data_IF_598978374972
#
_entry.id   IF_598978374972
#
_cell.length_a   1.000
_cell.length_b   1.000
_cell.length_c   1.000
_cell.angle_alpha   90.00
_cell.angle_beta   90.00
_cell.angle_gamma   90.00
#
_symmetry.space_group_name_H-M   'P 1'
#
loop_
_entity.id
_entity.type
_entity.pdbx_description
1 polymer ?
#
# COMPACT_ATOMS: atom_id res chain seq x y z
N UNK A 1 -0.72 -20.03 -8.48
CA UNK A 1 -0.99 -18.77 -7.28
C UNK A 1 -1.11 -17.58 -8.83
N UNK A 2 -2.09 -16.78 -8.47
CA UNK A 2 -2.29 -15.84 -9.96
C UNK A 2 -0.99 -14.77 -10.15
N UNK A 3 -1.30 -14.24 -11.68
CA UNK A 3 -0.55 -13.12 -11.92
C UNK A 3 -0.79 -12.18 -11.75
N UNK A 4 0.32 -11.09 -11.63
CA UNK A 4 -0.01 -9.63 -11.66
C UNK A 4 -1.30 -8.86 -12.49
N UNK A 5 -1.10 -9.47 -13.59
CA UNK A 5 -2.34 -9.51 -14.51
C UNK A 5 -3.29 -9.62 -14.50
N UNK A 6 -3.66 -11.22 -14.02
CA UNK A 6 -4.92 -11.74 -13.57
C UNK A 6 -5.31 -10.54 -12.23
N UNK A 7 -4.51 -10.77 -10.82
CA UNK A 7 -4.67 -9.77 -9.86
C UNK A 7 -5.04 -8.53 -10.28
N UNK A 8 -4.95 -7.86 -11.38
CA UNK A 8 -5.65 -6.23 -11.64
C UNK A 8 -6.65 -6.55 -12.24
N UNK A 9 -7.07 -7.48 -13.50
CA UNK A 9 -8.25 -7.90 -13.84
C UNK A 9 -9.63 -8.76 -13.16
N UNK A 10 -8.75 -9.16 -11.77
CA UNK A 10 -10.26 -9.92 -10.80
C UNK A 10 -10.55 -9.41 -10.09
N UNK A 11 -12.05 -9.87 -10.33
CA UNK A 11 -13.56 -9.08 -10.16
C UNK A 11 -14.11 -9.32 -8.94
N UNK A 12 -13.41 -10.42 -7.84
CA UNK A 12 -13.66 -10.54 -6.70
C UNK A 12 -12.54 -10.32 -5.86
N UNK A 13 -12.60 -10.93 -4.41
CA UNK A 13 -11.16 -11.15 -3.53
C UNK A 13 -10.71 -12.00 -4.19
N UNK A 14 -9.16 -11.96 -3.88
CA UNK A 14 -8.28 -13.36 -3.56
C UNK A 14 -8.57 -14.13 -2.37
N UNK A 15 -8.66 -15.40 -2.86
CA UNK A 15 -8.27 -16.31 -1.83
C UNK A 15 -6.46 -16.32 -1.13
N UNK A 16 -6.29 -16.71 -0.07
CA UNK A 16 -5.16 -16.44 0.57
C UNK A 16 -4.47 -17.00 -0.06
N UNK A 17 -4.61 -18.64 -0.70
CA UNK A 17 -3.66 -19.63 -1.47
C UNK A 17 -3.75 -19.50 -3.13
N UNK A 18 -4.26 -18.36 -3.12
CA UNK A 18 -4.18 -17.87 -4.75
C UNK A 18 -2.75 -16.88 -4.61
N UNK A 19 -2.57 -16.21 -3.59
CA UNK A 19 -1.53 -14.87 -3.65
C UNK A 19 -0.24 -15.62 -2.79
N UNK A 20 0.48 -14.53 -2.98
CA UNK A 20 2.09 -14.59 -2.66
C UNK A 20 2.34 -13.22 -1.99
N UNK A 21 3.11 -12.70 -0.91
CA UNK A 21 3.51 -11.28 -0.70
C UNK A 21 4.62 -11.19 -1.43
N UNK A 22 5.18 -11.56 -2.66
CA UNK A 22 5.52 -11.17 -3.46
C UNK A 22 4.99 -11.02 -4.80
N UNK A 23 3.82 -11.90 -5.07
CA UNK A 23 3.31 -11.27 -5.92
C UNK A 23 2.79 -9.99 -5.97
N UNK A 24 2.20 -9.62 -4.53
CA UNK A 24 1.75 -8.58 -4.64
C UNK A 24 2.75 -7.39 -4.32
N UNK A 25 3.80 -7.91 -4.35
CA UNK A 25 5.26 -6.59 -4.29
C UNK A 25 5.48 -6.58 -5.92
N UNK A 26 5.21 -7.57 -6.80
CA UNK A 26 5.37 -7.38 -8.11
C UNK A 26 4.27 -6.41 -8.89
N UNK A 27 3.09 -6.72 -8.37
CA UNK A 27 1.88 -5.87 -8.67
C UNK A 27 1.75 -4.66 -8.43
N UNK A 28 2.57 -4.34 -6.46
CA UNK A 28 2.94 -2.95 -6.46
C UNK A 28 3.73 -2.32 -7.30
N UNK A 29 4.80 -2.31 -7.39
CA UNK A 29 6.45 -2.21 -8.33
C UNK A 29 5.70 -2.46 -9.44
N UNK A 30 4.53 -2.71 -10.63
CA UNK A 30 4.65 -2.81 -11.82
C UNK A 30 3.08 -1.43 -11.81
N UNK A 31 1.95 -1.87 -11.03
CA UNK A 31 0.87 -0.83 -11.61
C UNK A 31 0.76 0.32 -10.26
N UNK A 32 1.55 0.08 -9.30
CA UNK A 32 1.08 1.51 -8.30
C UNK A 32 2.53 2.18 -7.94
N UNK A 33 3.31 2.00 -8.22
CA UNK A 33 4.69 2.81 -7.76
C UNK A 33 5.14 3.80 -8.70
N UNK A 34 4.94 3.34 -10.39
CA UNK A 34 5.30 4.16 -11.38
C UNK A 34 4.98 5.17 -11.44
N UNK A 35 3.40 5.70 -10.66
CA UNK A 35 2.40 6.63 -11.20
C UNK A 35 2.67 7.18 -10.55
N UNK A 36 2.23 8.83 -10.49
CA UNK A 36 1.83 9.99 -9.59
C UNK A 36 -0.02 10.33 -9.88
N UNK A 37 -0.83 9.71 -8.66
CA UNK A 37 -2.41 10.02 -8.91
C UNK A 37 -2.20 11.61 -8.37
N UNK A 38 -2.98 12.30 -9.33
CA UNK A 38 -3.35 13.64 -9.09
C UNK A 38 -4.90 13.44 -9.51
N UNK A 39 -5.91 14.23 -7.92
CA UNK A 39 -6.73 14.62 -7.40
C UNK A 39 -7.29 16.18 -7.68
N UNK A 40 -7.82 16.39 -8.08
CA UNK A 40 -8.38 17.74 -8.44
C UNK A 40 -9.51 18.07 -7.67
N UNK A 41 -9.61 18.59 -6.48
CA UNK A 41 -10.57 19.09 -5.85
C UNK A 41 -11.71 19.89 -6.13
N UNK A 42 -12.63 20.01 -5.61
CA UNK A 42 -13.55 20.89 -6.05
C UNK A 42 -13.32 22.66 -5.61
N UNK A 43 -12.46 22.62 -4.28
CA UNK A 43 -11.71 23.91 -4.21
C UNK A 43 -10.81 24.22 -5.24
N UNK A 44 -10.65 23.38 -6.14
CA UNK A 44 -9.23 23.54 -6.78
C UNK A 44 -7.86 23.41 -6.28
N UNK A 45 -8.24 22.29 -5.15
CA UNK A 45 -6.83 21.59 -4.60
C UNK A 45 -6.37 20.80 -5.14
N UNK A 46 -5.22 20.59 -5.58
CA UNK A 46 -4.54 19.09 -6.23
C UNK A 46 -3.66 18.17 -5.38
N UNK A 47 -4.23 17.23 -4.74
CA UNK A 47 -3.77 15.88 -4.00
C UNK A 47 -2.70 15.47 -5.52
N UNK A 48 -0.91 15.68 -5.54
CA UNK A 48 -0.38 14.69 -6.02
C UNK A 48 0.06 13.53 -4.86
N UNK A 49 -0.44 12.02 -5.24
CA UNK A 49 -0.28 11.28 -4.07
C UNK A 49 1.12 10.30 -5.13
N UNK A 50 1.61 9.61 -4.40
CA UNK A 50 3.14 9.25 -4.55
C UNK A 50 2.87 7.58 -3.85
N UNK A 51 3.40 6.93 -3.97
CA UNK A 51 3.31 5.43 -3.36
C UNK A 51 5.19 5.05 -3.76
N UNK A 52 5.67 4.70 -2.79
CA UNK A 52 6.84 4.75 -2.60
C UNK A 52 7.81 2.72 -2.10
N UNK A 53 8.34 2.18 -2.72
CA UNK A 53 8.69 1.06 -2.32
C UNK A 53 8.52 0.63 -0.75
N UNK A 54 9.10 1.50 0.15
CA UNK A 54 9.25 1.16 1.79
C UNK A 54 7.59 1.82 2.41
N UNK A 55 6.63 2.00 1.53
CA UNK A 55 5.48 1.56 2.42
C UNK A 55 4.70 0.76 2.20
N UNK A 56 4.89 -0.34 0.96
CA UNK A 56 4.32 -1.95 1.22
C UNK A 56 4.32 -2.34 2.19
N UNK A 57 5.12 -2.29 3.21
CA UNK A 57 5.21 -3.55 4.42
C UNK A 57 4.15 -2.69 5.23
N UNK A 58 3.45 -1.81 5.55
CA UNK A 58 3.20 -0.95 6.43
C UNK A 58 1.42 -1.26 5.75
N UNK A 59 1.26 -0.71 4.29
CA UNK A 59 0.19 -1.23 3.96
C UNK A 59 -0.21 -2.62 4.08
N UNK A 60 0.28 -3.10 4.18
CA UNK A 60 0.35 -5.06 4.12
C UNK A 60 0.17 -5.14 6.17
N UNK A 61 0.70 -4.08 6.88
CA UNK A 61 -0.26 -4.40 8.41
C UNK A 61 0.69 -5.35 8.73
N UNK A 62 2.12 -5.33 7.92
CA UNK A 62 3.20 -6.44 8.90
C UNK A 62 3.49 -6.08 10.20
N UNK A 63 3.39 -4.93 10.63
CA UNK A 63 3.83 -4.87 11.99
C UNK A 63 2.34 -4.58 12.88
N UNK A 64 1.66 -5.43 13.01
CA UNK A 64 0.52 -5.51 13.61
C UNK A 64 0.96 -7.13 13.85
N UNK A 65 1.48 -7.99 12.97
CA UNK A 65 0.86 -9.20 13.43
C UNK A 65 2.62 -9.52 14.41
N UNK A 66 3.52 -9.16 13.61
CA UNK A 66 4.96 -9.67 14.48
C UNK A 66 4.86 -8.60 15.86
N UNK A 67 5.73 -9.30 16.40
CA UNK A 67 6.23 -8.28 18.09
C UNK A 67 7.22 -7.86 17.72
N UNK A 68 6.53 -6.31 18.70
CA UNK A 68 7.60 -5.36 18.96
C UNK A 68 9.32 -5.03 18.94
N UNK A 69 9.72 -5.74 19.01
CA UNK A 69 11.15 -5.56 18.78
C UNK A 69 11.59 -6.17 17.72
N UNK A 70 10.54 -6.89 16.65
CA UNK A 70 11.20 -7.37 15.50
C UNK A 70 10.55 -6.38 14.36
N UNK A 71 9.49 -5.55 14.86
CA UNK A 71 8.94 -4.64 13.90
C UNK A 71 9.93 -3.74 12.77
N UNK A 72 11.12 -3.68 12.82
CA UNK A 72 12.25 -3.18 12.36
C UNK A 72 12.47 -3.81 11.05
N UNK A 73 12.14 -5.34 11.10
CA UNK A 73 12.42 -5.88 10.09
C UNK A 73 11.81 -6.22 9.17
N UNK A 74 10.62 -5.98 9.59
CA UNK A 74 9.23 -6.48 8.47
C UNK A 74 8.45 -4.78 8.44
N UNK A 75 9.28 -3.30 8.65
CA UNK A 75 8.94 -2.41 8.13
C UNK A 75 9.98 -1.50 7.21
N UNK A 76 9.44 -0.77 5.87
CA UNK A 76 10.43 -0.11 5.31
C UNK A 76 10.99 -0.75 4.74
N UNK A 77 12.54 -0.70 4.06
CA UNK A 77 13.03 -1.15 3.56
C UNK A 77 13.49 -2.38 3.48
N UNK A 78 13.83 -3.07 5.44
CA UNK A 78 13.81 -4.45 5.73
C UNK A 78 13.10 -5.08 5.24
N UNK A 79 11.94 -4.76 5.72
CA UNK A 79 10.29 -5.34 4.87
C UNK A 79 9.91 -6.03 3.60
N UNK A 80 10.17 -4.43 3.22
CA UNK A 80 10.19 -4.73 1.57
C UNK A 80 11.41 -6.10 1.11
N UNK A 81 12.52 -5.67 1.38
CA UNK A 81 13.21 -6.07 0.82
C UNK A 81 13.21 -7.80 1.39
N UNK A 82 12.89 -8.37 2.55
CA UNK A 82 12.43 -9.52 3.33
C UNK A 82 11.38 -10.12 2.18
N UNK A 83 10.42 -9.52 1.73
CA UNK A 83 9.56 -9.81 1.13
C UNK A 83 10.60 -10.01 -0.74
N UNK A 84 10.82 -9.32 -0.60
CA UNK A 84 11.33 -9.28 -2.04
C UNK A 84 12.60 -10.72 -2.22
N UNK A 85 13.52 -11.03 -1.17
CA UNK A 85 14.17 -12.13 -1.18
C UNK A 85 13.35 -13.64 -0.56
N UNK A 86 12.47 -13.06 -0.64
CA UNK A 86 11.31 -14.18 0.23
C UNK A 86 11.68 -14.81 1.86
N UNK A 87 12.20 -14.21 2.01
CA UNK A 87 12.67 -13.98 4.22
C UNK A 87 11.04 -13.65 4.21
N UNK A 88 10.28 -13.41 4.02
CA UNK A 88 9.15 -12.75 5.14
C UNK A 88 8.01 -12.87 3.47
N UNK A 89 7.18 -14.74 4.13
CA UNK A 89 5.95 -14.92 3.20
C UNK A 89 4.94 -15.17 4.17
N UNK A 90 3.95 -15.14 3.28
CA UNK A 90 2.47 -15.46 4.28
C UNK A 90 2.52 -16.76 5.21
N UNK A 91 3.20 -17.85 4.97
CA UNK A 91 3.62 -18.78 5.80
C UNK A 91 4.51 -18.46 6.79
N UNK A 92 5.41 -17.96 6.56
CA UNK A 92 6.14 -17.22 7.76
C UNK A 92 5.14 -15.95 8.54
N UNK A 93 4.74 -15.20 8.42
CA UNK A 93 3.87 -14.25 9.04
C UNK A 93 3.01 -14.99 10.04
N UNK A 94 2.22 -16.09 9.37
CA UNK A 94 1.37 -17.25 10.26
C UNK A 94 1.70 -17.47 11.14
N UNK A 95 3.19 -18.31 11.05
CA UNK A 95 4.00 -18.82 12.10
C UNK A 95 4.19 -18.29 13.48
N UNK A 96 4.49 -16.83 13.16
CA UNK A 96 4.64 -16.14 14.24
C UNK A 96 3.39 -15.65 14.72
N UNK A 97 2.61 -15.37 14.65
CA UNK A 97 1.43 -14.86 15.07
C UNK A 97 -0.13 -15.71 14.06
N UNK A 98 -0.72 -16.71 14.17
CA UNK A 98 -1.49 -16.69 13.40
C UNK A 98 -2.85 -16.07 13.67
N UNK A 99 -2.98 -15.92 15.01
CA UNK A 99 -4.25 -14.69 15.50
C UNK A 99 -4.17 -13.61 15.13
N UNK A 100 -2.90 -12.89 15.33
CA UNK A 100 -3.04 -11.50 14.73
C UNK A 100 -2.79 -11.73 13.05
N UNK A 101 -2.59 -12.33 12.16
CA UNK A 101 -2.24 -12.87 10.88
C UNK A 101 -3.84 -12.69 10.67
N UNK A 102 -4.58 -13.37 11.38
CA UNK A 102 -5.83 -13.81 10.72
C UNK A 102 -6.80 -12.56 10.79
N UNK A 103 -6.65 -11.57 11.99
CA UNK A 103 -7.00 -10.37 12.41
C UNK A 103 -7.02 -9.73 10.97
N UNK A 104 -5.51 -9.26 10.71
CA UNK A 104 -5.19 -8.17 9.54
C UNK A 104 -4.97 -8.73 8.18
N UNK A 105 -5.26 -10.11 7.98
CA UNK A 105 -5.30 -10.39 6.44
C UNK A 105 -5.83 -10.37 5.36
N UNK A 106 -7.08 -9.32 6.03
CA UNK A 106 -8.07 -8.63 4.74
C UNK A 106 -7.35 -7.30 3.88
N UNK A 107 -6.69 -6.77 4.72
CA UNK A 107 -4.95 -6.04 4.39
C UNK A 107 -4.25 -6.30 3.31
N UNK A 108 -3.86 -7.76 3.14
CA UNK A 108 -3.10 -8.75 2.34
C UNK A 108 -4.15 -9.01 1.27
N UNK A 109 -5.02 -9.68 1.84
CA UNK A 109 -6.18 -9.82 0.44
C UNK A 109 -6.70 -8.58 -0.30
N UNK A 110 -7.39 -7.33 0.18
CA UNK A 110 -7.65 -6.52 -0.37
C UNK A 110 -6.34 -5.65 -0.93
N UNK A 111 -5.19 -5.63 -1.24
CA UNK A 111 -4.10 -5.15 -0.93
C UNK A 111 -3.89 -4.76 -2.50
N UNK A 112 -4.52 -5.02 -3.57
CA UNK A 112 -4.48 -5.22 -5.32
C UNK A 112 -5.88 -4.42 -5.67
N UNK A 113 -6.88 -4.11 -4.65
CA UNK A 113 -7.70 -3.03 -4.71
C UNK A 113 -7.76 -1.89 -4.64
N UNK A 114 -6.43 -1.36 -4.16
CA UNK A 114 -5.61 -0.16 -3.89
C UNK A 114 -5.73 0.53 -5.58
N UNK A 115 -5.40 -0.55 -6.54
CA UNK A 115 -5.12 0.73 -7.53
C UNK A 115 -6.40 0.73 -8.35
N UNK A 116 -8.01 -0.27 -8.25
CA UNK A 116 -9.01 0.75 -8.27
C UNK A 116 -9.47 1.28 -7.58
N UNK A 117 -9.29 1.56 -6.06
CA UNK A 117 -9.40 2.90 -5.47
C UNK A 117 -8.85 4.16 -5.85
N UNK A 118 -7.73 3.83 -6.57
CA UNK A 118 -6.69 5.46 -6.87
C UNK A 118 -7.34 5.55 -8.54
N UNK A 119 -7.97 4.72 -9.09
CA UNK A 119 -9.11 5.48 -10.00
C UNK A 119 -10.83 5.69 -9.82
N UNK A 120 -11.12 5.41 -9.07
CA UNK A 120 -12.34 5.72 -8.28
C UNK A 120 -12.29 5.52 -7.32
N UNK A 121 -12.69 6.59 -6.25
CA UNK A 121 -12.62 6.91 -5.08
C UNK A 121 -13.51 8.21 -4.30
N UNK A 122 -14.06 8.65 -3.65
CA UNK A 122 -14.24 8.93 -2.82
C UNK A 122 -13.33 9.81 -1.56
N UNK A 123 -13.34 10.96 -0.83
CA UNK A 123 -12.26 11.10 -0.02
C UNK A 123 -12.78 12.23 0.87
N UNK A 124 -12.76 12.84 1.62
CA UNK A 124 -12.77 12.86 3.17
C UNK A 124 -11.78 13.57 3.65
N UNK A 125 -11.84 15.15 4.36
CA UNK A 125 -10.32 15.31 5.39
C UNK A 125 -11.40 14.40 6.67
N UNK A 126 -9.94 13.80 6.62
CA UNK A 126 -9.86 13.02 8.40
C UNK A 126 -9.79 13.84 9.35
N UNK A 127 -10.55 13.89 10.19
CA UNK A 127 -10.48 14.30 11.77
C UNK A 127 -10.95 13.17 12.82
N UNK A 128 -10.17 12.94 13.43
CA UNK A 128 -10.16 12.21 15.25
C UNK A 128 -11.34 12.09 16.02
N UNK A 129 -12.90 12.60 15.38
CA UNK A 129 -13.97 13.42 16.20
C UNK A 129 -14.18 12.74 17.61
N UNK A 130 -13.95 11.39 17.03
CA UNK A 130 -14.47 10.41 18.15
C UNK A 130 -13.14 10.24 19.37
N UNK A 131 -11.89 10.16 18.92
CA UNK A 131 -10.64 10.02 19.72
C UNK A 131 -10.63 8.51 19.63
N UNK A 132 -11.25 7.49 19.70
CA UNK A 132 -11.13 6.46 19.54
C UNK A 132 -10.00 5.72 18.33
N UNK A 133 -9.68 6.25 17.78
CA UNK A 133 -8.40 5.79 16.77
C UNK A 133 -7.16 6.36 17.16
N UNK A 134 -6.54 5.66 16.58
CA UNK A 134 -4.93 6.09 16.64
C UNK A 134 -4.35 6.20 14.93
N UNK A 135 -5.49 6.31 14.34
CA UNK A 135 -5.20 6.46 12.49
C UNK A 135 -5.04 7.81 12.73
N UNK A 136 -3.97 8.17 12.48
CA UNK A 136 -2.93 10.19 12.04
C UNK A 136 -2.91 10.37 10.48
N UNK A 137 -3.82 10.64 9.70
CA UNK A 137 -3.80 10.76 8.20
C UNK A 137 -4.53 12.59 7.82
N UNK A 138 -4.56 13.19 7.01
CA UNK A 138 -4.83 14.20 6.61
C UNK A 138 -6.53 14.29 5.66
N UNK A 139 -6.29 13.33 4.75
CA UNK A 139 -6.98 12.54 3.99
C UNK A 139 -7.43 11.39 3.95
N UNK A 140 -8.82 10.28 3.90
CA UNK A 140 -8.72 9.45 3.28
C UNK A 140 -9.64 9.00 2.09
N UNK A 141 -8.87 8.44 1.56
CA UNK A 141 -9.81 7.72 -0.05
C UNK A 141 -10.30 6.89 0.68
N UNK A 142 -11.66 6.66 0.15
CA UNK A 142 -12.57 5.60 0.31
C UNK A 142 -13.30 4.56 -1.01
N UNK A 143 -14.02 3.39 -1.06
CA UNK A 143 -14.61 2.88 -1.86
C UNK A 143 -14.82 1.59 -1.54
N UNK A 144 -15.86 0.91 -2.14
CA UNK A 144 -16.21 -0.39 -1.43
C UNK A 144 -15.99 -1.47 -2.40
N UNK A 145 -15.27 -2.29 -2.69
CA UNK A 145 -15.01 -3.58 -3.25
C UNK A 145 -15.35 -4.67 -2.75
N UNK A 146 -16.09 -5.67 -3.45
CA UNK A 146 -16.56 -6.78 -2.69
C UNK A 146 -16.48 -7.28 -1.38
N UNK A 147 -17.67 -6.45 -1.10
CA UNK A 147 -18.28 -6.45 0.16
C UNK A 147 -17.06 -6.27 1.41
N UNK A 148 -15.82 -5.12 0.94
CA UNK A 148 -15.25 -4.67 1.46
C UNK A 148 -14.97 -3.31 1.47
N UNK A 149 -15.07 -2.66 2.47
CA UNK A 149 -14.57 -0.92 2.47
C UNK A 149 -13.08 -0.73 2.67
N UNK A 150 -12.87 -0.17 1.36
CA UNK A 150 -11.40 0.08 1.26
C UNK A 150 -10.80 1.30 1.82
N UNK A 151 -10.20 1.81 2.68
CA UNK A 151 -9.48 3.28 3.36
C UNK A 151 -8.29 3.05 3.07
N UNK A 152 -7.83 4.19 1.97
CA UNK A 152 -6.57 4.89 2.04
C UNK A 152 -6.09 5.95 2.85
N UNK A 153 -5.81 5.94 3.96
CA UNK A 153 -5.20 7.28 4.52
C UNK A 153 -4.21 7.49 4.18
N UNK A 154 -3.73 9.09 3.65
CA UNK A 154 -2.69 9.74 3.22
C UNK A 154 -2.53 10.78 3.83
N UNK A 155 -1.06 11.50 3.50
CA UNK A 155 -0.68 12.53 4.62
C UNK A 155 0.23 13.13 3.45
N UNK A 156 0.50 14.99 3.96
CA UNK A 156 1.33 15.58 2.77
C UNK A 156 2.81 15.78 3.43
N UNK A 157 3.54 15.07 2.77
CA UNK A 157 5.01 15.20 2.83
C UNK A 157 5.40 16.70 2.63
N UNK A 158 5.74 17.63 3.34
CA UNK A 158 6.19 19.11 3.75
C UNK A 158 6.84 19.87 2.58
N UNK A 159 8.05 18.97 3.01
CA UNK A 159 9.42 18.65 2.31
C UNK A 159 9.42 18.41 0.51
N UNK A 160 8.35 17.58 0.53
CA UNK A 160 8.38 17.34 -1.38
C UNK A 160 7.01 17.82 -2.31
N UNK A 161 6.12 18.73 -1.41
CA UNK A 161 5.22 18.96 -1.73
C UNK A 161 4.05 17.58 -2.24
N UNK A 162 4.48 16.35 -1.52
CA UNK A 162 3.32 15.24 -2.47
C UNK A 162 2.81 14.64 -0.97
N UNK A 163 1.77 13.84 -1.35
CA UNK A 163 1.01 13.21 -0.42
C UNK A 163 1.79 11.64 -0.77
N UNK A 164 1.81 10.92 0.77
CA UNK A 164 2.17 9.54 0.61
C UNK A 164 1.04 8.74 1.16
N UNK A 165 0.65 7.22 1.19
CA UNK A 165 -0.34 6.25 1.76
C UNK A 165 0.43 6.55 3.02
N UNK A 166 -0.13 6.34 3.91
CA UNK A 166 0.11 6.27 5.67
C UNK A 166 -0.55 5.33 6.12
N UNK A 167 -2.25 4.67 5.85
CA UNK A 167 -2.48 3.77 6.34
C UNK A 167 -3.34 3.19 4.90
N UNK A 168 -3.47 1.55 5.47
CA UNK A 168 -4.54 1.02 4.88
C UNK A 168 -5.67 0.50 5.86
N UNK A 169 -6.65 0.49 5.48
CA UNK A 169 -8.11 0.22 6.24
C UNK A 169 -8.89 -0.67 5.73
N UNK A 170 -9.28 -2.13 6.24
CA UNK A 170 -10.38 -2.79 5.64
C UNK A 170 -11.36 -3.19 6.52
N UNK A 171 -12.87 -2.49 6.48
CA UNK A 171 -13.66 -2.85 7.02
C UNK A 171 -14.52 -3.86 6.18
N UNK A 172 -14.94 -4.85 6.84
CA UNK A 172 -16.02 -6.12 6.57
C UNK A 172 -17.07 -5.57 6.30
N UNK A 173 -17.92 -5.10 7.22
CA UNK A 173 -19.36 -4.44 7.11
C UNK A 173 -19.16 -3.34 7.00
N UNK A 174 -20.14 -2.43 5.89
CA UNK A 174 -20.34 -1.27 5.73
C UNK A 174 -19.96 -0.28 6.90
N UNK A 175 -19.65 -0.18 7.98
CA UNK A 175 -19.31 0.51 8.74
C UNK A 175 -18.94 1.93 8.45
N UNK A 176 -20.01 3.18 8.87
CA UNK A 176 -19.15 4.83 8.49
C UNK A 176 -17.94 5.12 9.07
N UNK A 177 -17.36 3.94 10.32
CA UNK A 177 -16.92 4.57 11.49
C UNK A 177 -15.96 5.73 10.88
N UNK A 178 -14.84 5.69 9.87
CA UNK A 178 -14.33 6.19 9.33
C UNK A 178 -14.47 7.45 8.42
N UNK A 179 -15.82 7.68 7.59
CA UNK A 179 -16.12 8.75 7.29
C UNK A 179 -17.49 9.31 7.81
N UNK A 180 -18.11 8.82 8.63
CA UNK A 180 -19.38 9.86 9.65
C UNK A 180 -18.56 10.95 10.15
N UNK A 181 -19.62 11.73 9.75
CA UNK A 181 -19.37 13.34 10.19
C UNK A 181 -18.03 14.36 9.99
N UNK A 182 -17.21 13.54 9.14
CA UNK A 182 -16.38 14.32 8.39
C UNK A 182 -16.63 14.73 7.37
N UNK A 183 -15.82 15.87 7.04
CA UNK A 183 -15.78 16.93 5.80
C UNK A 183 -15.46 15.89 4.48
N UNK A 184 -16.53 15.78 3.71
CA UNK A 184 -16.43 14.89 2.20
C UNK A 184 -16.20 16.28 1.24
N UNK A 185 -15.21 15.72 0.54
CA UNK A 185 -14.59 16.71 -0.63
C UNK A 185 -15.09 16.27 -1.89
N UNK A 186 -15.40 17.01 -2.73
CA UNK A 186 -15.38 16.55 -4.04
C UNK A 186 -14.39 16.67 -5.05
N UNK A 187 -14.49 14.80 -5.92
CA UNK A 187 -12.78 15.05 -6.75
C UNK A 187 -13.66 15.19 -8.09
N UNK A 188 -13.16 16.30 -8.50
CA UNK A 188 -13.58 17.08 -9.87
C UNK A 188 -13.05 16.32 -10.91
N UNK A 189 -12.03 15.89 -10.88
CA UNK A 189 -10.78 15.48 -12.15
C UNK A 189 -9.88 14.39 -11.59
N UNK A 190 -9.61 13.49 -12.22
CA UNK A 190 -8.43 12.29 -11.61
C UNK A 190 -7.44 12.62 -12.92
N UNK A 191 -5.99 12.49 -12.49
CA UNK A 191 -5.02 12.23 -13.55
C UNK A 191 -4.42 11.01 -12.63
N UNK A 192 -3.12 9.90 -13.60
CA UNK A 192 -2.36 9.19 -13.52
C UNK A 192 -1.49 9.75 -14.45
N UNK A 193 -0.37 10.36 -13.60
CA UNK A 193 1.02 10.52 -14.37
C UNK A 193 2.10 9.60 -14.20
N UNK A 194 2.62 8.88 -15.30
CA UNK A 194 3.69 7.76 -15.15
C UNK A 194 5.16 8.68 -15.08
N UNK A 195 5.62 8.09 -13.42
CA UNK A 195 6.82 8.78 -13.01
C UNK A 195 8.03 8.96 -14.36
N UNK A 196 7.72 7.65 -15.40
CA UNK A 196 9.22 7.51 -16.10
C UNK A 196 8.17 7.22 -17.94
N UNK A 197 7.71 8.28 -18.08
CA UNK A 197 6.59 8.32 -19.86
C UNK A 197 7.01 7.80 -20.79
N UNK A 198 8.12 7.67 -20.60
CA UNK A 198 9.66 6.88 -22.12
C UNK A 198 10.26 6.02 -21.72
N UNK A 199 9.79 5.56 -21.01
CA UNK A 199 10.23 4.01 -20.59
C UNK A 199 9.50 3.17 -21.25
N UNK A 200 9.54 1.80 -21.83
CA UNK A 200 8.88 0.64 -22.19
C UNK A 200 8.35 -0.44 -21.17
N UNK A 201 7.84 -0.86 -21.08
CA UNK A 201 7.58 -2.07 -19.80
C UNK A 201 8.69 -2.76 -19.69
N UNK A 202 9.54 -3.17 -20.46
CA UNK A 202 10.66 -3.60 -20.13
C UNK A 202 11.57 -3.15 -19.99
N UNK A 203 12.04 -1.31 -20.19
CA UNK A 203 12.97 -0.79 -19.45
C UNK A 203 12.59 -0.59 -17.88
N UNK A 204 10.97 -0.62 -17.69
CA UNK A 204 10.84 -0.75 -16.05
C UNK A 204 10.67 -1.41 -15.44
N UNK A 205 10.59 -2.42 -16.31
CA UNK A 205 11.22 -4.01 -15.61
C UNK A 205 12.31 -4.50 -15.04
N UNK A 206 13.62 -3.46 -16.40
CA UNK A 206 14.81 -4.02 -15.90
C UNK A 206 14.82 -2.80 -15.25
N UNK A 207 14.73 -1.68 -14.52
CA UNK A 207 15.00 -0.59 -13.94
C UNK A 207 14.18 -0.89 -12.67
N UNK A 208 13.40 -2.11 -12.43
CA UNK A 208 12.91 -2.39 -11.29
C UNK A 208 14.24 -3.38 -10.60
N UNK A 209 14.44 -4.45 -11.29
CA UNK A 209 15.53 -5.81 -11.37
C UNK A 209 17.02 -4.84 -10.60
N UNK A 210 17.55 -4.04 -11.75
CA UNK A 210 18.73 -3.30 -11.47
C UNK A 210 18.64 -1.97 -9.76
N UNK A 211 17.58 -1.71 -9.47
CA UNK A 211 17.08 -1.47 -8.55
C UNK A 211 17.09 -2.07 -7.29
N UNK A 212 16.38 -3.48 -7.48
CA UNK A 212 16.35 -4.33 -6.55
C UNK A 212 17.74 -4.75 -6.13
N UNK A 213 18.50 -5.09 -6.92
CA UNK A 213 20.15 -5.60 -7.02
C UNK A 213 20.99 -4.44 -6.58
N UNK A 214 21.21 -2.78 -6.87
CA UNK A 214 21.50 -2.02 -6.16
C UNK A 214 21.53 -2.39 -4.78
N UNK A 215 20.02 -2.33 -4.45
CA UNK A 215 19.51 -2.33 -2.71
C UNK A 215 20.11 -3.78 -1.81
N UNK A 216 20.08 -4.73 -2.64
CA UNK A 216 20.81 -5.98 -2.53
C UNK A 216 22.42 -6.01 -2.05
N UNK A 217 22.77 -5.29 -2.69
CA UNK A 217 24.54 -5.28 -2.83
C UNK A 217 24.53 -3.98 -2.15
N UNK A 218 23.84 -2.97 -1.77
CA UNK A 218 24.58 -2.32 -0.66
C UNK A 218 24.25 -3.06 0.93
N UNK A 219 22.85 -4.05 0.84
CA UNK A 219 22.56 -4.52 2.26
C UNK A 219 23.62 -5.65 2.57
N UNK A 220 24.71 -6.11 1.54
CA UNK A 220 25.57 -6.95 1.58
C UNK A 220 26.82 -6.38 2.36
N UNK A 221 27.46 -5.29 1.69
CA UNK A 221 28.03 -4.50 2.25
C UNK A 221 28.23 -4.09 3.59
N UNK A 222 26.95 -3.73 3.96
CA UNK A 222 26.41 -3.33 5.48
C UNK A 222 26.52 -4.76 6.36
N UNK A 223 25.70 -5.81 6.19
CA UNK A 223 26.80 -7.57 6.92
C UNK A 223 27.60 -7.09 7.03
N UNK A 224 28.90 -7.20 5.73
CA UNK A 224 30.31 -7.30 5.84
C UNK A 224 31.19 -6.52 6.49
N UNK A 225 30.48 -5.66 6.87
CA UNK A 225 30.94 -4.27 8.04
C UNK A 225 31.04 -4.56 9.13
N UNK A 226 30.05 -5.64 9.84
CA UNK A 226 29.62 -5.47 11.20
C UNK A 226 30.59 -7.07 11.75
N UNK A 227 31.55 -7.77 11.15
CA UNK A 227 32.04 -8.40 11.60
C UNK A 227 33.63 -7.73 12.19
#
# INVERSE_FOLDING_TARGET
>A
MLTTDELLNLNRLPKISEISLKLLQEFYDIYICPNIYMLQLENKDIIKLEFLDVNLCHLMGFQHIVPYKSKKFYSGENGYMGVFNEDITIKKLRSIDERKFSRDKDKILCFSCIYKLLRHCEIIRFNNITGHSKVSCEFILYDTHYGRRIHLGIEKDEKREMYYPRTLIVERDNSDRFIIDQEYIKIVNTKIISKHPFKSELEVAATIESKQQGKKNKILKRKNKQI
#
